data_IF_119422739237
#
_entry.id   IF_119422739237
#
_cell.length_a   1.000
_cell.length_b   1.000
_cell.length_c   1.000
_cell.angle_alpha   90.00
_cell.angle_beta   90.00
_cell.angle_gamma   90.00
#
_symmetry.space_group_name_H-M   'P 1'
#
loop_
_entity.id
_entity.type
_entity.pdbx_description
1 polymer ?
#
# COMPACT_ATOMS: atom_id res chain seq x y z
N UNK A 1 3.50 -8.82 -18.24
CA UNK A 1 2.92 -7.95 -17.27
C UNK A 1 3.70 -8.02 -15.61
N UNK A 2 3.91 -7.56 -15.14
CA UNK A 2 4.14 -7.75 -13.62
C UNK A 2 3.31 -7.53 -12.50
N UNK A 3 3.08 -8.01 -11.27
CA UNK A 3 1.95 -7.72 -10.49
C UNK A 3 1.47 -6.38 -9.77
N UNK A 4 2.94 -5.47 -9.68
CA UNK A 4 2.16 -3.90 -9.68
C UNK A 4 3.60 -3.59 -10.71
N UNK A 5 2.34 -2.22 -11.66
CA UNK A 5 3.23 -2.14 -12.96
C UNK A 5 4.97 -0.90 -12.69
N UNK A 6 4.35 -0.36 -11.31
CA UNK A 6 5.81 0.53 -11.05
C UNK A 6 7.23 -0.45 -11.01
N UNK A 7 8.03 0.07 -10.79
CA UNK A 7 9.47 -0.58 -10.92
C UNK A 7 10.36 0.39 -10.14
N UNK A 8 11.53 0.03 -9.31
CA UNK A 8 12.36 0.99 -8.79
C UNK A 8 13.25 1.72 -9.78
N UNK A 9 13.33 2.84 -9.28
CA UNK A 9 13.92 3.92 -10.57
C UNK A 9 15.70 3.74 -10.06
N UNK A 10 16.79 3.33 -10.81
CA UNK A 10 17.77 3.27 -10.56
C UNK A 10 18.77 5.07 -10.34
N UNK A 11 18.13 5.84 -11.08
CA UNK A 11 18.02 7.11 -11.42
C UNK A 11 18.40 7.85 -9.86
N UNK A 12 17.01 7.50 -9.13
CA UNK A 12 17.05 7.90 -7.77
C UNK A 12 18.33 7.65 -7.13
N UNK A 13 18.52 6.58 -6.44
CA UNK A 13 20.07 6.58 -6.61
C UNK A 13 21.34 7.51 -6.71
N UNK A 14 21.40 7.30 -7.76
CA UNK A 14 22.64 8.52 -8.63
C UNK A 14 22.44 9.89 -7.98
N UNK A 15 21.19 10.32 -8.16
CA UNK A 15 20.48 11.60 -7.52
C UNK A 15 20.65 12.04 -5.69
N UNK A 16 20.22 11.08 -5.19
CA UNK A 16 20.77 10.90 -3.64
C UNK A 16 21.92 10.50 -3.74
N UNK A 17 22.68 9.89 -4.24
CA UNK A 17 24.37 10.28 -3.91
C UNK A 17 24.91 11.66 -4.44
N UNK A 18 24.52 12.28 -5.23
CA UNK A 18 24.89 13.58 -5.52
C UNK A 18 24.57 14.22 -4.96
N UNK A 19 23.07 14.47 -4.46
CA UNK A 19 22.85 15.79 -3.61
C UNK A 19 23.37 15.01 -2.36
N UNK A 20 23.60 14.02 -1.78
CA UNK A 20 24.12 14.01 -0.56
C UNK A 20 25.74 14.62 -0.25
N UNK A 21 25.93 14.35 -1.21
CA UNK A 21 27.70 15.10 -1.58
C UNK A 21 27.88 16.59 -1.46
N UNK A 22 26.63 17.24 -1.91
CA UNK A 22 25.91 18.12 -2.03
C UNK A 22 26.13 18.74 -0.47
N UNK A 23 25.31 17.89 0.21
CA UNK A 23 24.91 18.51 1.59
C UNK A 23 25.92 18.24 2.68
N UNK A 24 27.18 16.97 2.29
CA UNK A 24 28.46 17.15 2.89
C UNK A 24 28.96 18.39 2.37
N UNK A 25 29.17 19.23 1.60
CA UNK A 25 29.88 20.01 1.24
C UNK A 25 29.55 21.04 1.11
N UNK A 26 28.32 21.67 0.91
CA UNK A 26 27.79 23.38 1.11
C UNK A 26 26.52 23.30 2.14
N UNK A 27 26.60 21.97 3.18
CA UNK A 27 25.32 22.45 3.80
C UNK A 27 25.66 23.63 4.57
N UNK A 28 26.60 24.62 5.32
CA UNK A 28 27.04 25.41 5.79
C UNK A 28 26.50 26.50 5.05
N UNK A 29 26.23 26.45 3.98
CA UNK A 29 25.23 27.68 2.74
C UNK A 29 23.97 27.92 3.17
N UNK A 30 23.43 26.93 3.56
CA UNK A 30 21.97 27.02 3.62
C UNK A 30 21.53 28.29 4.37
N UNK A 31 22.18 28.03 5.36
CA UNK A 31 21.60 29.02 6.61
C UNK A 31 22.38 29.89 7.25
N UNK A 32 22.52 30.97 7.98
CA UNK A 32 23.76 31.82 8.87
C UNK A 32 23.49 31.18 9.94
N UNK A 33 24.39 30.36 10.35
CA UNK A 33 24.13 29.81 12.29
C UNK A 33 25.32 30.68 13.03
N UNK A 34 25.50 31.68 12.32
CA UNK A 34 27.13 32.36 13.14
C UNK A 34 28.49 31.59 13.06
N UNK A 35 28.65 30.23 12.47
CA UNK A 35 29.14 29.47 12.79
C UNK A 35 30.18 29.77 11.79
N UNK A 36 31.61 29.23 11.72
CA UNK A 36 32.56 29.24 10.28
C UNK A 36 32.21 27.99 10.11
N UNK A 37 32.85 27.44 8.45
CA UNK A 37 32.31 26.51 8.02
C UNK A 37 33.19 25.16 8.76
N UNK A 38 34.01 25.01 9.14
CA UNK A 38 34.97 24.65 10.33
C UNK A 38 34.32 24.01 11.69
N UNK A 39 33.44 24.79 12.07
CA UNK A 39 32.90 24.49 12.68
C UNK A 39 31.20 24.38 12.81
N UNK A 40 30.93 24.61 11.95
CA UNK A 40 29.41 23.83 11.47
C UNK A 40 29.41 22.34 11.43
N UNK A 41 30.58 21.83 10.33
CA UNK A 41 30.99 20.20 10.25
C UNK A 41 31.51 20.04 11.65
N UNK A 42 32.33 20.34 12.38
CA UNK A 42 33.11 19.86 13.36
C UNK A 42 32.50 19.69 14.56
N UNK A 43 31.06 20.54 14.77
CA UNK A 43 30.93 20.79 16.68
C UNK A 43 29.34 19.85 16.57
N UNK A 44 29.12 19.15 14.94
CA UNK A 44 28.10 17.98 15.07
C UNK A 44 27.02 18.68 14.92
N UNK A 45 26.60 19.64 14.78
CA UNK A 45 25.28 20.63 14.24
C UNK A 45 24.88 19.63 12.87
N UNK A 46 25.57 19.36 11.84
CA UNK A 46 25.54 18.80 9.94
C UNK A 46 24.54 17.35 10.74
N UNK A 47 25.70 16.64 11.60
CA UNK A 47 25.01 15.29 11.56
C UNK A 47 24.37 14.90 12.68
N UNK A 48 24.22 15.94 13.97
CA UNK A 48 22.99 15.68 14.26
C UNK A 48 21.61 16.45 13.63
N UNK A 49 22.11 16.68 13.30
CA UNK A 49 20.69 17.62 12.07
C UNK A 49 20.38 16.67 11.31
N UNK A 50 21.05 15.77 10.56
CA UNK A 50 21.01 14.60 9.46
C UNK A 50 20.40 13.44 10.20
N UNK A 51 20.92 13.07 11.52
CA UNK A 51 19.97 11.83 12.41
C UNK A 51 19.10 12.38 13.07
N UNK A 52 18.67 13.51 13.03
CA UNK A 52 17.18 13.91 13.69
C UNK A 52 16.47 13.85 12.46
N UNK A 53 16.41 14.38 11.49
CA UNK A 53 15.34 14.34 10.25
C UNK A 53 15.61 12.85 9.80
N UNK A 54 16.42 11.79 9.70
CA UNK A 54 16.01 10.64 9.58
C UNK A 54 15.31 9.82 10.61
N UNK A 55 15.41 10.09 11.89
CA UNK A 55 14.59 9.65 13.09
C UNK A 55 13.34 10.08 13.08
N UNK A 56 12.73 11.33 11.96
CA UNK A 56 11.86 11.60 12.18
C UNK A 56 11.07 11.33 10.93
N UNK A 57 11.61 10.52 9.95
CA UNK A 57 11.07 10.06 8.62
C UNK A 57 10.97 8.82 9.43
N UNK A 58 11.91 8.17 9.92
CA UNK A 58 11.66 6.41 10.15
C UNK A 58 10.55 5.91 11.35
N UNK A 59 10.08 7.02 12.00
CA UNK A 59 9.25 7.32 13.35
C UNK A 59 7.41 7.48 12.91
N UNK A 60 7.13 8.02 11.81
CA UNK A 60 6.14 8.73 12.14
C UNK A 60 5.27 8.07 11.05
N UNK A 61 4.18 7.34 12.22
CA UNK A 61 3.04 6.93 11.64
C UNK A 61 1.56 7.81 11.16
N UNK A 62 2.27 9.13 11.83
CA UNK A 62 1.79 10.43 11.47
C UNK A 62 1.29 11.03 10.30
N UNK A 63 2.45 10.96 9.48
CA UNK A 63 2.68 11.42 8.19
C UNK A 63 1.38 10.67 7.17
N UNK A 64 1.56 9.09 7.69
CA UNK A 64 0.74 8.00 6.97
C UNK A 64 -0.50 8.69 7.23
N UNK A 65 -1.03 8.36 8.03
CA UNK A 65 -2.70 8.79 8.83
C UNK A 65 -2.80 10.16 8.19
N UNK A 66 -2.26 11.05 8.00
CA UNK A 66 -2.55 12.06 7.84
C UNK A 66 -2.40 12.37 6.30
N UNK A 67 -1.80 11.72 5.76
CA UNK A 67 -2.23 11.01 4.12
C UNK A 67 -3.21 9.94 4.35
N UNK A 68 -3.64 9.61 4.71
CA UNK A 68 -4.92 8.66 4.32
C UNK A 68 -6.47 9.63 4.78
N UNK A 69 -5.83 10.60 5.95
CA UNK A 69 -7.19 11.51 6.01
C UNK A 69 -7.27 12.26 5.35
N UNK A 70 -6.10 12.83 4.78
CA UNK A 70 -6.30 13.97 3.37
C UNK A 70 -6.86 13.44 2.47
N UNK A 71 -6.97 12.10 1.80
CA UNK A 71 -7.75 11.27 0.98
C UNK A 71 -8.75 10.56 1.40
N UNK A 72 -9.65 10.66 2.24
CA UNK A 72 -10.78 10.18 2.60
C UNK A 72 -11.23 11.58 2.79
N UNK A 73 -10.70 12.90 3.18
CA UNK A 73 -11.20 13.47 3.42
C UNK A 73 -11.89 14.25 1.58
N UNK A 74 -10.90 13.88 1.41
CA UNK A 74 -10.96 14.15 0.00
C UNK A 74 -12.24 13.69 -0.95
N UNK A 75 -12.56 12.13 -0.39
CA UNK A 75 -13.75 11.50 -0.89
C UNK A 75 -14.97 11.46 -0.32
N UNK A 76 -14.88 12.25 1.11
CA UNK A 76 -15.52 12.87 1.49
C UNK A 76 -16.30 14.09 1.41
N UNK A 77 -16.09 14.81 0.48
CA UNK A 77 -16.34 16.01 0.42
C UNK A 77 -16.66 16.47 -1.15
N UNK A 78 -16.62 14.72 -1.81
CA UNK A 78 -17.04 14.92 -3.25
C UNK A 78 -17.95 13.76 -3.31
N UNK A 79 -18.37 13.30 -2.45
CA UNK A 79 -19.67 12.13 -2.20
C UNK A 79 -19.77 11.36 -2.11
N UNK A 80 -17.87 10.89 -2.57
CA UNK A 80 -17.70 9.43 -2.94
C UNK A 80 -17.72 8.22 -1.51
N UNK A 81 -17.46 9.03 -0.21
CA UNK A 81 -17.98 8.03 1.30
C UNK A 81 -18.67 8.96 1.40
N UNK A 82 -19.69 8.79 2.53
CA UNK A 82 -20.58 9.28 3.31
C UNK A 82 -19.86 10.00 4.40
N UNK A 83 -19.32 9.60 5.47
CA UNK A 83 -18.37 9.80 6.58
C UNK A 83 -17.50 8.77 6.69
N UNK A 84 -16.17 9.20 7.50
CA UNK A 84 -15.34 8.48 8.06
C UNK A 84 -14.63 9.04 9.64
N UNK A 85 -14.36 8.07 10.41
CA UNK A 85 -13.75 7.98 11.37
C UNK A 85 -12.30 7.14 11.53
N UNK A 86 -11.30 8.13 12.52
CA UNK A 86 -10.25 7.22 13.12
C UNK A 86 -10.85 6.32 14.15
N UNK A 87 -10.21 5.07 13.84
CA UNK A 87 -10.41 4.40 15.01
C UNK A 87 -9.59 4.00 16.55
N UNK A 88 -8.47 4.52 15.97
CA UNK A 88 -7.52 4.78 16.79
C UNK A 88 -6.28 3.58 17.14
N UNK A 89 -5.30 3.83 17.97
CA UNK A 89 -4.13 2.83 17.93
C UNK A 89 -4.54 1.37 18.41
N UNK A 90 -5.46 1.03 19.11
CA UNK A 90 -6.13 -0.47 19.88
C UNK A 90 -6.90 -1.43 19.03
N UNK A 91 -7.20 -0.45 18.00
CA UNK A 91 -8.24 -1.66 17.24
C UNK A 91 -6.98 -2.56 15.96
N UNK A 92 -7.45 -3.33 15.45
CA UNK A 92 -6.69 -4.22 14.27
C UNK A 92 -7.58 -3.27 12.88
N UNK A 93 -7.74 -2.47 12.97
CA UNK A 93 -7.61 -1.43 11.77
C UNK A 93 -7.62 -0.17 12.32
N UNK A 94 -7.77 1.25 11.23
CA UNK A 94 -7.16 2.74 11.71
C UNK A 94 -8.32 3.15 11.52
N UNK A 95 -9.38 2.81 10.18
CA UNK A 95 -10.22 3.69 9.82
C UNK A 95 -11.74 3.00 9.84
N UNK A 96 -12.65 3.74 10.21
CA UNK A 96 -13.94 3.03 9.99
C UNK A 96 -14.69 3.95 8.43
N UNK A 97 -15.27 3.67 7.67
CA UNK A 97 -15.61 4.58 6.70
C UNK A 97 -17.61 4.14 6.28
N UNK A 98 -17.99 5.31 6.36
CA UNK A 98 -19.38 4.74 6.03
C UNK A 98 -19.86 5.40 4.72
N UNK A 99 -20.27 4.17 3.98
CA UNK A 99 -20.30 4.21 2.47
C UNK A 99 -21.97 4.84 2.26
N UNK A 100 -22.01 5.47 1.01
CA UNK A 100 -23.76 5.91 0.49
C UNK A 100 -24.71 4.67 0.53
N UNK A 101 -24.17 3.39 0.36
CA UNK A 101 -24.83 2.58 0.50
C UNK A 101 -25.60 2.23 1.97
N UNK A 102 -24.89 2.82 2.90
CA UNK A 102 -25.09 2.23 4.43
C UNK A 102 -24.49 1.30 4.95
N UNK A 103 -23.39 0.91 3.97
CA UNK A 103 -22.41 -0.28 4.29
C UNK A 103 -21.78 0.60 5.46
N UNK A 104 -20.32 -0.67 5.93
CA UNK A 104 -19.27 -0.04 6.83
C UNK A 104 -18.38 -0.78 6.08
N UNK A 105 -17.50 -0.05 5.67
CA UNK A 105 -16.11 -0.46 5.52
C UNK A 105 -14.95 -0.04 6.72
N UNK A 106 -13.97 -1.14 6.95
CA UNK A 106 -12.81 -0.46 7.42
C UNK A 106 -11.21 -0.45 6.82
N UNK A 107 -10.59 0.17 7.23
CA UNK A 107 -9.25 0.02 6.42
C UNK A 107 -8.58 -0.11 7.58
N UNK A 108 -6.97 -1.36 7.28
CA UNK A 108 -6.10 -1.44 8.04
C UNK A 108 -4.87 -1.06 7.11
N UNK A 109 -4.13 0.00 7.44
CA UNK A 109 -3.02 0.52 7.35
C UNK A 109 -1.79 -0.14 7.27
N UNK A 110 -0.97 -0.39 6.54
CA UNK A 110 0.42 -1.28 6.65
C UNK A 110 1.75 -0.69 5.70
N UNK A 111 2.46 -0.74 6.57
CA UNK A 111 3.72 -0.31 5.67
C UNK A 111 3.97 -0.90 4.47
N UNK A 112 5.37 -1.13 3.85
CA UNK A 112 5.87 -2.64 3.20
C UNK A 112 5.20 -4.09 3.51
N UNK A 113 4.66 -4.48 2.59
CA UNK A 113 4.07 -5.64 2.42
C UNK A 113 4.68 -6.91 2.63
N UNK A 114 6.13 -6.92 3.14
CA UNK A 114 7.16 -8.07 3.29
C UNK A 114 7.15 -8.07 4.91
N UNK A 115 7.08 -6.98 5.77
CA UNK A 115 7.08 -7.63 7.02
C UNK A 115 5.56 -8.23 7.66
N UNK A 116 6.19 -9.02 9.00
CA UNK A 116 5.11 -9.53 9.85
C UNK A 116 3.76 -8.72 10.01
N UNK A 117 3.83 -7.57 10.25
CA UNK A 117 3.19 -6.33 10.62
C UNK A 117 1.67 -6.66 9.71
N UNK A 118 1.92 -6.84 8.26
CA UNK A 118 1.02 -7.40 7.25
C UNK A 118 0.16 -8.62 8.10
N UNK A 119 0.38 -8.97 8.62
CA UNK A 119 -0.94 -10.19 9.35
C UNK A 119 -1.54 -10.01 10.62
N UNK A 120 -1.32 -8.71 10.87
CA UNK A 120 -2.21 -8.15 12.29
C UNK A 120 -3.15 -7.09 11.19
N UNK A 121 -3.95 -8.03 11.43
CA UNK A 121 -5.50 -7.15 11.17
C UNK A 121 -6.75 -8.23 11.22
N UNK A 122 -8.15 -7.42 11.41
CA UNK A 122 -9.31 -7.86 11.91
C UNK A 122 -10.40 -7.19 11.47
N UNK A 123 -11.49 -8.27 10.86
CA UNK A 123 -12.83 -7.61 10.18
C UNK A 123 -13.37 -7.30 11.64
N UNK A 124 -14.05 -6.33 11.97
CA UNK A 124 -14.91 -6.17 13.38
C UNK A 124 -16.00 -6.72 12.91
N UNK A 125 -17.16 -6.99 14.06
CA UNK A 125 -18.49 -8.17 13.38
C UNK A 125 -19.22 -6.77 12.68
N UNK A 126 -19.45 -5.35 12.97
CA UNK A 126 -20.05 -4.69 12.45
C UNK A 126 -20.01 -3.56 11.07
N UNK A 127 -18.61 -4.18 10.57
CA UNK A 127 -18.18 -4.18 9.23
C UNK A 127 -18.07 -5.16 8.05
N UNK A 128 -18.85 -4.73 6.64
CA UNK A 128 -19.32 -5.03 5.74
C UNK A 128 -18.11 -5.28 5.13
N UNK A 129 -17.33 -4.55 5.09
CA UNK A 129 -16.05 -4.79 4.00
C UNK A 129 -14.26 -4.36 4.94
N UNK A 130 -13.48 -5.02 4.50
CA UNK A 130 -12.20 -4.84 5.00
C UNK A 130 -11.10 -5.05 4.28
N UNK A 131 -10.35 -3.80 4.29
CA UNK A 131 -9.28 -3.11 3.24
C UNK A 131 -8.44 -3.03 3.41
N UNK A 132 -6.95 -3.53 3.14
CA UNK A 132 -5.60 -3.21 3.30
C UNK A 132 -5.14 -2.38 2.89
N UNK A 133 -4.36 -1.41 3.16
CA UNK A 133 -3.86 -0.38 2.56
C UNK A 133 -2.52 -0.32 2.82
N UNK A 134 -1.70 -0.29 1.79
CA UNK A 134 -0.02 -0.09 2.32
C UNK A 134 0.39 0.95 1.63
N UNK A 135 0.71 1.90 2.74
CA UNK A 135 1.24 3.28 2.82
C UNK A 135 3.00 3.22 2.98
N UNK A 136 3.40 2.82 1.63
CA UNK A 136 4.95 2.60 1.82
C UNK A 136 6.34 2.76 1.17
N UNK A 137 5.99 4.37 2.16
CA UNK A 137 7.67 5.35 1.84
C UNK A 137 9.16 4.88 1.02
N UNK A 138 8.72 3.61 1.47
CA UNK A 138 10.46 2.97 1.50
C UNK A 138 10.45 3.12 -0.20
N UNK A 139 11.47 3.69 -0.34
CA UNK A 139 12.21 3.71 -1.20
C UNK A 139 13.51 2.66 -1.76
N UNK A 140 13.98 2.04 -0.78
CA UNK A 140 14.99 1.07 -0.99
C UNK A 140 14.21 -0.52 -1.48
N UNK A 141 13.00 -0.60 -1.01
CA UNK A 141 12.43 -2.34 -1.43
C UNK A 141 12.04 -1.85 -2.87
N UNK A 142 11.68 -3.42 -3.17
CA UNK A 142 11.15 -3.54 -4.77
C UNK A 142 10.22 -3.57 -4.67
N UNK A 143 9.08 -2.69 -4.92
CA UNK A 143 7.13 -2.96 -4.76
C UNK A 143 6.42 -3.84 -5.54
N UNK A 144 7.48 -4.48 -6.42
CA UNK A 144 6.49 -5.48 -7.02
C UNK A 144 7.07 -6.99 -5.90
N UNK A 145 8.38 -6.85 -5.52
CA UNK A 145 8.53 -8.02 -4.63
C UNK A 145 7.52 -8.16 -3.04
N UNK A 146 7.58 -6.72 -2.61
CA UNK A 146 6.15 -6.26 -1.67
C UNK A 146 5.37 -6.82 -1.57
N UNK A 147 4.30 -6.07 -3.01
CA UNK A 147 3.31 -6.60 -3.04
C UNK A 147 2.98 -7.99 -2.75
N UNK A 148 4.16 -9.04 -4.13
CA UNK A 148 4.27 -10.50 -4.08
C UNK A 148 3.70 -11.00 -2.99
N UNK A 149 4.69 -10.75 -1.97
CA UNK A 149 5.29 -10.89 -0.68
C UNK A 149 3.83 -10.82 0.28
N UNK A 150 3.13 -10.18 0.10
CA UNK A 150 2.16 -9.25 1.25
C UNK A 150 0.79 -10.28 0.39
N UNK A 151 0.26 -10.43 -0.90
CA UNK A 151 -0.67 -10.90 -1.52
C UNK A 151 -0.56 -12.81 -1.19
N UNK A 152 0.08 -12.83 -1.50
CA UNK A 152 1.31 -14.18 -2.08
C UNK A 152 1.17 -14.75 -0.03
N UNK A 153 2.38 -14.54 0.26
CA UNK A 153 2.97 -15.23 1.92
C UNK A 153 2.00 -14.61 2.81
N UNK A 154 1.43 -13.61 2.76
CA UNK A 154 1.26 -12.64 4.21
C UNK A 154 -0.55 -12.62 4.12
N UNK A 155 -1.46 -11.80 3.23
CA UNK A 155 -2.47 -11.67 3.22
C UNK A 155 -3.03 -13.34 3.46
N UNK A 156 -3.03 -13.98 1.69
CA UNK A 156 -3.78 -15.39 1.86
C UNK A 156 -3.29 -16.13 3.10
N UNK A 157 -1.93 -16.42 3.41
CA UNK A 157 -2.02 -17.57 4.76
C UNK A 157 -2.75 -16.88 6.03
N UNK A 158 -2.80 -15.29 5.89
CA UNK A 158 -3.65 -15.16 7.31
C UNK A 158 -5.35 -15.62 6.66
N UNK A 159 -5.54 -14.77 5.44
CA UNK A 159 -6.95 -15.99 5.01
C UNK A 159 -7.23 -17.09 5.19
N UNK A 160 -6.08 -18.03 4.37
CA UNK A 160 -6.87 -19.65 4.88
C UNK A 160 -6.48 -20.30 5.90
N UNK A 161 -4.95 -19.93 6.72
CA UNK A 161 -4.82 -20.21 8.11
C UNK A 161 -5.81 -20.28 9.12
N UNK A 162 -6.18 -18.60 9.29
CA UNK A 162 -6.66 -18.37 10.55
C UNK A 162 -7.94 -17.53 10.34
N UNK A 163 -9.01 -18.35 9.08
CA UNK A 163 -10.27 -17.50 8.34
C UNK A 163 -10.58 -16.28 8.70
N UNK A 164 -9.77 -15.13 7.98
CA UNK A 164 -9.93 -14.04 8.32
C UNK A 164 -10.26 -13.70 6.51
N UNK A 165 -11.44 -12.63 6.59
CA UNK A 165 -11.96 -12.21 5.53
C UNK A 165 -11.38 -10.66 5.15
N UNK A 166 -10.57 -10.49 3.83
CA UNK A 166 -9.77 -9.27 3.42
C UNK A 166 -10.48 -9.31 2.03
N UNK A 167 -11.37 -7.98 1.88
CA UNK A 167 -11.86 -7.67 0.01
C UNK A 167 -11.14 -7.47 -0.76
N UNK A 168 -10.08 -6.41 0.15
CA UNK A 168 -8.83 -5.98 -1.24
C UNK A 168 -7.93 -5.14 -0.45
N UNK A 169 -6.63 -5.22 -1.38
CA UNK A 169 -5.87 -4.14 -0.72
C UNK A 169 -5.17 -2.88 -2.23
N UNK A 170 -5.10 -1.90 -1.05
CA UNK A 170 -4.60 -0.43 -2.06
C UNK A 170 -3.05 -0.33 -1.58
N UNK A 171 -2.56 -0.12 -3.48
CA UNK A 171 -1.04 -0.11 -2.66
C UNK A 171 -0.91 1.53 -3.68
N UNK A 172 -0.54 2.11 -2.77
CA UNK A 172 -0.57 3.65 -2.86
C UNK A 172 -0.34 4.74 -1.71
N UNK A 173 0.62 5.49 -1.95
CA UNK A 173 1.11 6.47 -1.44
C UNK A 173 1.71 7.43 -2.08
N UNK A 174 1.98 8.71 -1.24
CA UNK A 174 2.33 9.95 -2.10
C UNK A 174 3.99 9.89 -2.50
N UNK A 175 4.26 8.49 -2.45
CA UNK A 175 5.81 8.47 -3.31
C UNK A 175 5.65 8.41 -4.72
N UNK A 176 3.89 7.55 -4.99
CA UNK A 176 3.28 7.57 -6.16
C UNK A 176 3.18 8.56 -7.25
N UNK A 177 3.82 8.40 -8.54
CA UNK A 177 4.21 9.07 -9.17
C UNK A 177 4.72 10.45 -9.00
N UNK A 178 6.37 10.33 -8.18
CA UNK A 178 7.18 11.06 -7.98
C UNK A 178 8.62 10.48 -8.52
N UNK A 179 9.70 11.38 -8.67
CA UNK A 179 11.12 10.37 -9.17
C UNK A 179 10.68 9.63 -8.00
N UNK A 180 10.54 9.50 -7.63
CA UNK A 180 10.48 7.93 -6.40
C UNK A 180 9.78 6.66 -6.35
N UNK A 181 9.18 6.61 -7.25
CA UNK A 181 8.17 5.64 -7.91
C UNK A 181 7.31 6.14 -9.33
N UNK A 182 7.82 6.14 -10.29
CA UNK A 182 7.30 6.96 -11.27
C UNK A 182 6.25 5.64 -11.60
N UNK A 183 4.96 6.43 -11.84
CA UNK A 183 3.79 5.64 -12.26
C UNK A 183 3.60 5.49 -13.65
N UNK A 184 3.47 3.58 -14.30
CA UNK A 184 3.44 3.96 -15.63
C UNK A 184 1.76 4.50 -16.15
N UNK A 185 0.95 4.75 -15.17
CA UNK A 185 -0.22 5.45 -15.87
C UNK A 185 -0.18 7.00 -15.96
N UNK A 186 0.49 7.36 -15.01
CA UNK A 186 0.60 8.74 -15.72
C UNK A 186 1.45 8.84 -16.61
N UNK A 187 2.54 7.98 -17.15
CA UNK A 187 3.17 7.74 -18.39
C UNK A 187 1.90 7.78 -19.41
N UNK A 188 1.26 6.69 -19.33
CA UNK A 188 0.07 6.83 -20.14
C UNK A 188 -0.73 7.82 -20.43
N UNK A 189 -1.26 8.46 -19.41
CA UNK A 189 -1.68 9.33 -19.67
C UNK A 189 -1.71 10.13 -18.17
N UNK A 190 -1.26 11.42 -18.37
CA UNK A 190 -0.81 12.28 -17.42
C UNK A 190 -2.10 13.56 -16.59
N UNK A 191 -3.97 13.35 -17.51
CA UNK A 191 -4.40 14.01 -16.93
C UNK A 191 -5.24 12.81 -16.06
N UNK A 192 -4.98 11.94 -15.38
CA UNK A 192 -5.36 10.97 -14.50
C UNK A 192 -4.78 11.28 -13.12
N UNK A 193 -3.64 12.16 -13.09
CA UNK A 193 -3.45 13.09 -12.22
C UNK A 193 -4.48 13.34 -11.37
N UNK A 194 -4.76 13.62 -9.66
CA UNK A 194 -5.20 14.06 -8.98
C UNK A 194 -4.47 14.79 -7.94
N UNK A 195 -4.76 16.32 -7.70
CA UNK A 195 -4.41 16.99 -6.97
C UNK A 195 -5.12 17.09 -5.62
N UNK A 196 -4.48 16.61 -3.72
CA UNK A 196 -5.13 16.26 -3.20
C UNK A 196 -4.46 16.73 -2.10
N UNK A 197 -4.38 18.52 -1.38
CA UNK A 197 -3.45 19.43 -0.58
C UNK A 197 -2.29 19.40 -1.01
N UNK A 198 -1.30 19.03 -0.89
CA UNK A 198 0.43 18.98 -1.30
C UNK A 198 0.77 17.88 -2.62
N UNK A 199 -0.77 16.89 -2.45
CA UNK A 199 0.10 15.67 -3.21
C UNK A 199 -0.52 15.69 -4.20
N UNK A 200 0.27 15.34 -5.75
CA UNK A 200 -0.09 15.40 -7.26
C UNK A 200 -0.23 13.19 -7.01
N UNK A 201 -1.16 12.61 -7.02
CA UNK A 201 -1.37 11.19 -6.98
C UNK A 201 -1.82 10.83 -8.03
N UNK A 202 -1.50 9.30 -8.53
CA UNK A 202 -2.08 8.31 -9.68
C UNK A 202 -2.92 8.01 -8.80
N UNK A 203 -4.06 7.30 -10.27
CA UNK A 203 -4.94 6.42 -9.38
C UNK A 203 -4.01 5.41 -8.95
N UNK A 204 -5.05 4.76 -7.92
CA UNK A 204 -4.15 3.86 -6.58
C UNK A 204 -4.12 2.00 -7.71
N UNK A 205 -3.52 1.72 -7.03
CA UNK A 205 -2.95 -0.39 -7.82
C UNK A 205 -4.03 -0.61 -6.15
N UNK A 206 -5.42 -1.45 -7.38
CA UNK A 206 -6.44 -1.98 -6.48
C UNK A 206 -6.56 -3.39 -6.69
N UNK A 207 -6.18 -4.19 -5.91
CA UNK A 207 -6.28 -5.58 -6.25
C UNK A 207 -7.21 -6.33 -4.89
N UNK A 208 -8.33 -7.23 -6.12
CA UNK A 208 -9.89 -6.89 -5.44
C UNK A 208 -9.21 -8.68 -4.97
N UNK A 209 -10.18 -9.54 -3.66
CA UNK A 209 -9.96 -10.42 -2.77
C UNK A 209 -10.75 -11.33 -3.58
N UNK A 210 -11.49 -12.53 -3.06
CA UNK A 210 -12.59 -13.46 -3.05
C UNK A 210 -13.22 -13.15 -2.04
N UNK A 211 -14.85 -12.86 -2.59
CA UNK A 211 -15.73 -12.53 -1.51
C UNK A 211 -16.20 -13.80 -0.62
N UNK A 212 -15.20 -15.13 -0.55
CA UNK A 212 -15.31 -15.78 0.74
C UNK A 212 -14.20 -16.36 0.83
N UNK A 213 -14.00 -16.83 2.15
CA UNK A 213 -12.62 -17.94 2.63
C UNK A 213 -12.03 -18.95 2.03
N UNK A 214 -11.37 -18.81 1.46
CA UNK A 214 -10.62 -20.33 0.82
C UNK A 214 -10.61 -21.55 1.26
N UNK A 215 -11.21 -22.30 0.89
CA UNK A 215 -10.98 -23.82 2.28
C UNK A 215 -10.96 -24.95 1.40
N UNK A 216 -10.42 -26.15 1.38
CA UNK A 216 -10.04 -27.03 0.72
C UNK A 216 -11.23 -27.97 0.38
N UNK A 217 -12.25 -27.87 1.55
CA UNK A 217 -13.06 -28.83 1.39
C UNK A 217 -14.82 -28.13 0.53
N UNK A 218 -14.75 -27.24 1.16
CA UNK A 218 -15.82 -26.40 0.56
C UNK A 218 -15.70 -24.95 -0.45
N UNK A 219 -15.07 -24.91 -0.79
CA UNK A 219 -14.12 -23.72 -1.51
C UNK A 219 -13.03 -23.69 -2.00
N UNK A 220 -12.53 -24.45 -2.98
CA UNK A 220 -11.15 -24.82 -2.85
C UNK A 220 -10.77 -23.61 -3.92
N UNK A 221 -11.38 -22.89 -4.93
CA UNK A 221 -11.20 -22.00 -6.00
C UNK A 221 -11.42 -20.96 -6.07
N UNK A 222 -11.74 -20.04 -5.12
CA UNK A 222 -12.99 -18.85 -4.96
C UNK A 222 -11.91 -17.70 -5.91
N UNK A 223 -12.42 -16.88 -6.66
CA UNK A 223 -11.69 -15.75 -7.34
C UNK A 223 -12.09 -14.62 -7.05
N UNK A 224 -11.36 -13.72 -7.63
CA UNK A 224 -11.40 -12.29 -6.83
C UNK A 224 -12.75 -11.71 -7.66
N UNK A 225 -13.76 -11.41 -6.06
CA UNK A 225 -14.91 -10.64 -6.72
C UNK A 225 -14.71 -9.41 -7.87
N UNK A 226 -15.86 -9.35 -8.16
CA UNK A 226 -15.99 -7.56 -9.11
C UNK A 226 -15.51 -6.51 -8.16
N UNK A 227 -15.34 -5.54 -8.91
CA UNK A 227 -14.90 -4.26 -8.22
C UNK A 227 -16.21 -3.96 -7.33
N UNK A 228 -17.69 -3.90 -8.07
CA UNK A 228 -18.71 -3.34 -7.44
C UNK A 228 -19.37 -4.24 -6.75
N UNK A 229 -18.87 -5.39 -6.10
CA UNK A 229 -18.96 -5.77 -4.54
C UNK A 229 -18.14 -5.20 -3.94
N UNK A 230 -17.09 -4.12 -4.06
CA UNK A 230 -16.43 -3.96 -2.79
C UNK A 230 -16.53 -2.35 -3.01
N UNK A 231 -17.38 -1.59 -2.31
CA UNK A 231 -18.13 -0.30 -2.64
C UNK A 231 -17.08 0.66 -1.96
N UNK A 232 -16.02 0.30 -1.08
CA UNK A 232 -15.57 1.69 -1.24
C UNK A 232 -14.00 1.46 -1.65
N UNK A 233 -13.85 0.10 -2.30
CA UNK A 233 -12.81 0.09 -3.81
C UNK A 233 -13.03 0.75 -4.70
N UNK A 234 -14.72 0.68 -5.23
CA UNK A 234 -14.95 1.27 -6.09
C UNK A 234 -15.05 2.63 -6.10
N UNK A 235 -15.49 3.02 -4.90
CA UNK A 235 -15.28 4.53 -4.37
C UNK A 235 -13.29 5.12 -4.67
N UNK A 236 -12.95 4.45 -4.31
CA UNK A 236 -11.46 4.91 -4.74
C UNK A 236 -11.03 5.22 -6.38
N UNK A 237 -11.54 3.92 -6.96
CA UNK A 237 -11.41 3.71 -8.42
C UNK A 237 -11.96 5.02 -9.31
N UNK A 238 -13.61 4.80 -8.87
CA UNK A 238 -14.33 6.19 -9.22
C UNK A 238 -13.49 7.76 -9.43
N UNK A 239 -13.33 8.22 -7.47
CA UNK A 239 -13.06 8.89 -6.96
C UNK A 239 -11.48 9.78 -7.99
N UNK A 240 -10.31 8.27 -7.67
CA UNK A 240 -9.07 8.87 -8.68
C UNK A 240 -9.14 8.56 -9.98
N UNK A 241 -9.50 8.27 -10.84
CA UNK A 241 -9.60 8.23 -12.42
C UNK A 241 -8.96 6.93 -12.60
N UNK A 242 -9.51 6.17 -11.68
CA UNK A 242 -9.46 4.64 -11.63
C UNK A 242 -9.41 4.22 -13.85
N UNK A 243 -8.78 3.46 -13.96
CA UNK A 243 -9.44 2.32 -15.63
C UNK A 243 -9.79 1.02 -15.30
N UNK A 244 -10.33 0.28 -16.05
CA UNK A 244 -10.17 -1.16 -15.82
C UNK A 244 -8.68 -1.62 -15.72
N UNK A 245 -8.15 -1.59 -16.57
CA UNK A 245 -6.66 -1.96 -16.89
C UNK A 245 -5.92 -1.77 -15.50
N UNK A 246 -6.25 -1.00 -14.73
CA UNK A 246 -5.72 -0.81 -13.29
C UNK A 246 -5.78 -1.58 -12.27
N UNK A 247 -6.94 -2.53 -12.51
CA UNK A 247 -7.66 -3.68 -11.28
C UNK A 247 -7.27 -4.85 -11.39
N UNK A 248 -6.82 -4.99 -10.47
CA UNK A 248 -6.08 -6.45 -10.32
C UNK A 248 -6.71 -7.42 -9.49
N UNK A 249 -7.19 -9.14 -9.94
CA UNK A 249 -8.03 -9.81 -9.34
C UNK A 249 -7.07 -10.96 -8.78
N UNK A 250 -7.42 -11.00 -7.17
CA UNK A 250 -6.31 -12.00 -6.47
C UNK A 250 -7.66 -13.36 -6.52
N UNK A 251 -6.93 -14.33 -7.31
CA UNK A 251 -7.88 -16.18 -6.73
C UNK A 251 -6.59 -16.41 -5.93
N UNK A 252 -7.15 -17.82 -5.45
CA UNK A 252 -6.88 -18.56 -4.67
C UNK A 252 -7.05 -19.75 -4.95
N UNK A 253 -6.29 -20.95 -4.78
CA UNK A 253 -6.61 -22.35 -4.83
C UNK A 253 -5.84 -23.12 -3.89
N UNK A 254 -6.30 -23.81 -3.34
CA UNK A 254 -5.97 -24.60 -1.79
C UNK A 254 -6.54 -25.97 -2.45
N UNK A 255 -5.40 -26.64 -1.17
CA UNK A 255 -5.79 -28.06 -1.64
C UNK A 255 -4.94 -28.61 -0.36
N UNK A 256 -4.88 -30.05 -0.42
CA UNK A 256 -4.17 -30.90 0.50
C UNK A 256 -3.14 -31.48 -0.06
N UNK A 257 -1.55 -31.55 0.22
CA UNK A 257 -0.49 -32.19 0.02
C UNK A 257 -0.10 -32.96 1.16
N UNK A 258 -0.19 -34.50 1.24
CA UNK A 258 -0.36 -35.28 2.24
C UNK A 258 -0.60 -34.73 3.24
N UNK A 259 0.25 -34.09 4.45
CA UNK A 259 -0.38 -33.09 5.73
C UNK A 259 -0.20 -32.31 5.75
N UNK A 260 -0.19 -31.50 4.65
CA UNK A 260 0.02 -29.26 4.49
C UNK A 260 -1.06 -29.35 3.25
N UNK A 261 -1.68 -28.54 3.90
CA UNK A 261 -2.61 -27.31 3.29
C UNK A 261 -1.43 -26.66 2.16
N UNK A 262 -1.65 -26.41 1.21
CA UNK A 262 -1.01 -26.01 -0.10
C UNK A 262 -1.85 -25.00 -0.85
N UNK A 263 -1.48 -23.65 -0.99
CA UNK A 263 -1.85 -22.90 -1.80
C UNK A 263 -1.00 -22.60 -3.24
N UNK A 264 -1.94 -21.83 -3.81
CA UNK A 264 -1.72 -21.19 -5.45
C UNK A 264 -2.17 -19.90 -5.29
N UNK A 265 -1.45 -19.13 -5.74
CA UNK A 265 -2.14 -17.62 -5.96
C UNK A 265 -2.09 -17.39 -7.25
N UNK A 266 -3.22 -16.71 -7.69
CA UNK A 266 -2.80 -16.07 -9.16
C UNK A 266 -3.31 -14.61 -9.01
N UNK A 267 -2.82 -13.89 -10.05
CA UNK A 267 -3.42 -12.92 -9.88
C UNK A 267 -3.50 -12.05 -11.61
N UNK A 268 -4.65 -11.87 -11.95
CA UNK A 268 -4.95 -11.26 -13.01
C UNK A 268 -5.07 -9.94 -12.94
N UNK A 269 -5.31 -8.98 -14.15
CA UNK A 269 -5.17 -8.14 -14.57
C UNK A 269 -5.39 -7.63 -16.41
N UNK A 270 -6.52 -6.95 -16.40
CA UNK A 270 -6.98 -7.04 -17.83
C UNK A 270 -7.12 -8.35 -18.31
N UNK A 271 -8.02 -9.39 -17.84
CA UNK A 271 -8.68 -10.88 -18.49
C UNK A 271 -7.33 -11.28 -18.37
N UNK A 272 -5.80 -10.89 -18.35
CA UNK A 272 -4.73 -11.73 -18.29
C UNK A 272 -3.73 -11.97 -16.69
N UNK A 273 -3.59 -13.42 -17.01
CA UNK A 273 -2.43 -13.99 -16.12
C UNK A 273 -1.49 -13.05 -15.98
N UNK A 274 -1.17 -11.89 -14.53
CA UNK A 274 0.06 -11.33 -14.45
C UNK A 274 1.15 -11.76 -13.56
N UNK A 275 0.63 -12.93 -12.84
CA UNK A 275 1.55 -13.55 -11.81
C UNK A 275 0.86 -14.71 -11.12
N UNK A 276 1.37 -16.13 -11.17
CA UNK A 276 1.06 -17.04 -10.77
C UNK A 276 2.26 -17.75 -9.98
N UNK A 277 1.67 -18.64 -8.88
CA UNK A 277 2.84 -19.40 -8.01
C UNK A 277 2.42 -20.73 -8.15
N UNK A 278 3.19 -22.05 -7.73
CA UNK A 278 3.20 -23.03 -7.99
C UNK A 278 2.55 -23.29 -6.30
N UNK A 279 1.70 -24.42 -6.34
CA UNK A 279 1.51 -25.01 -5.09
C UNK A 279 2.21 -24.98 -4.41
N UNK A 280 2.55 -24.12 -3.09
CA UNK A 280 3.19 -23.92 -1.93
C UNK A 280 2.41 -23.95 -0.61
N UNK A 281 3.23 -24.87 0.36
CA UNK A 281 2.68 -24.82 1.55
C UNK A 281 2.53 -23.12 2.19
N UNK A 282 1.35 -23.37 3.28
CA UNK A 282 1.23 -21.77 3.74
C UNK A 282 1.92 -21.89 5.17
N UNK A 283 2.13 -23.03 5.57
CA UNK A 283 2.79 -23.09 6.72
C UNK A 283 4.27 -23.32 6.23
N UNK A 284 5.51 -22.96 6.64
CA UNK A 284 6.92 -22.93 6.48
C UNK A 284 7.34 -24.00 7.55
N UNK A 285 7.02 -25.25 7.44
CA UNK A 285 8.18 -25.89 8.82
C UNK A 285 9.60 -25.45 9.23
#
# INVERSE_FOLDING_TARGET
>A
MSITPCKKNPELNQRIEEFAEVLKTKAHLLADYGLSESDFYNSGLFRGSVERIRGQFSATMREKREFVRRVLSYMQDRNYIANFDSSGGKNRYDYTVELPSGKIAVIELKGGLDGNNTNIFERPAHANELIVWSVSTNQGGDPRRNVWSGLHTRLSAEMISNNKQVDGLIVWDWVCGTLGRRCPKLEADPTRITAIAQFELPPPCIYLFPATIPEVRNNASPSGQPLECVEILHAFHQCFKGAAEDVSFVDFEVAYRGADTVRRTTVRRGGIVVQQSDFTPIQRR
#
